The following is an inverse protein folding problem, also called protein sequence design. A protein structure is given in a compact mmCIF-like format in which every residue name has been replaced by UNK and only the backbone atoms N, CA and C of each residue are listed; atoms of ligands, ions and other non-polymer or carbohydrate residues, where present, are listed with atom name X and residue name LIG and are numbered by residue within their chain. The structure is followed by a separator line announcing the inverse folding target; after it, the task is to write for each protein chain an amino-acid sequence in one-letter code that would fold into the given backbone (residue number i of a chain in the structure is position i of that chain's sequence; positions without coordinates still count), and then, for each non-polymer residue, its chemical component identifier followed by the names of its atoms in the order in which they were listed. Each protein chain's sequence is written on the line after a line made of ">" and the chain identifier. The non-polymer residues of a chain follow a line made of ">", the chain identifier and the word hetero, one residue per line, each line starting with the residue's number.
data_IF_061257310805
#
_entry.id   IF_061257310805
#
_cell.length_a   1.000
_cell.length_b   1.000
_cell.length_c   1.000
_cell.angle_alpha   90.00
_cell.angle_beta   90.00
_cell.angle_gamma   90.00
#
_symmetry.space_group_name_H-M   'P 1'
#
loop_
_entity.id
_entity.type
_entity.pdbx_description
1 polymer ?
#
# COMPACT_ATOMS: atom_id res chain seq x y z
N UNK A 1 -0.70 -6.51 28.17
CA UNK A 1 -2.11 -6.61 26.85
C UNK A 1 -2.59 -5.72 26.09
N UNK A 2 -2.85 -6.19 24.84
CA UNK A 2 -2.93 -5.10 23.48
C UNK A 2 -4.28 -4.99 23.47
N UNK A 3 -4.58 -3.91 23.63
CA UNK A 3 -5.99 -3.33 23.79
C UNK A 3 -6.86 -3.38 22.34
N UNK A 4 -7.87 -4.39 21.99
CA UNK A 4 -7.84 -4.81 20.47
C UNK A 4 -9.00 -3.34 20.34
N UNK A 5 -8.42 -2.71 19.78
CA UNK A 5 -9.18 -1.96 18.49
C UNK A 5 -10.51 -2.44 17.41
N UNK A 6 -11.10 -2.01 18.17
CA UNK A 6 -12.24 -2.32 16.95
C UNK A 6 -12.91 -1.64 16.05
N UNK A 7 -12.67 -1.67 14.61
CA UNK A 7 -12.97 -0.86 13.78
C UNK A 7 -14.06 -1.16 13.32
N UNK A 8 -15.04 0.49 13.12
CA UNK A 8 -16.41 0.45 12.67
C UNK A 8 -16.44 1.34 11.63
N UNK A 9 -17.78 1.68 11.11
CA UNK A 9 -18.08 2.13 9.66
C UNK A 9 -17.30 4.00 10.13
N UNK A 10 -17.33 4.76 11.97
CA UNK A 10 -17.03 5.60 11.79
C UNK A 10 -15.54 5.71 11.67
N UNK A 11 -14.21 4.63 11.90
CA UNK A 11 -12.86 4.82 11.51
C UNK A 11 -12.79 4.44 9.97
N UNK A 12 -13.94 4.57 9.15
CA UNK A 12 -14.08 4.06 7.53
C UNK A 12 -13.12 5.82 7.11
N UNK A 13 -13.76 6.85 7.11
CA UNK A 13 -13.09 8.07 6.99
C UNK A 13 -11.48 8.46 6.75
N UNK A 14 -11.38 7.57 8.19
CA UNK A 14 -9.82 8.07 8.43
C UNK A 14 -8.89 6.86 7.63
N UNK A 15 -8.95 6.19 7.52
CA UNK A 15 -8.64 4.91 6.63
C UNK A 15 -8.59 5.10 5.26
N UNK A 16 -9.56 5.64 5.06
CA UNK A 16 -9.60 6.49 3.74
C UNK A 16 -8.58 7.52 3.13
N UNK A 17 -8.62 8.54 4.12
CA UNK A 17 -7.50 9.76 3.86
C UNK A 17 -6.30 8.82 3.99
N UNK A 18 -5.84 7.92 4.83
CA UNK A 18 -4.92 7.47 5.17
C UNK A 18 -4.29 6.70 3.55
N UNK A 19 -4.95 5.84 3.43
CA UNK A 19 -5.01 4.68 2.31
C UNK A 19 -4.70 5.64 0.69
N UNK A 20 -5.47 7.24 0.79
CA UNK A 20 -5.25 8.00 -0.16
C UNK A 20 -3.97 8.50 -0.28
N UNK A 21 -3.43 8.99 0.95
CA UNK A 21 -1.87 9.67 0.97
C UNK A 21 -0.74 8.69 0.95
N UNK A 22 -1.23 7.37 1.03
CA UNK A 22 -0.43 6.25 1.13
C UNK A 22 -0.19 5.26 -0.38
N UNK A 23 -1.25 5.07 -0.97
CA UNK A 23 -1.75 5.49 -2.87
C UNK A 23 -0.55 6.31 -3.39
N UNK A 24 -0.40 7.87 -3.23
CA UNK A 24 -0.17 8.93 -3.78
C UNK A 24 1.41 8.58 -3.35
N UNK A 25 1.67 7.94 -2.24
CA UNK A 25 3.29 7.85 -1.92
C UNK A 25 3.72 6.38 -2.76
N UNK A 26 3.05 5.17 -2.85
CA UNK A 26 3.40 4.37 -4.23
C UNK A 26 3.68 4.91 -5.26
N UNK A 27 2.66 5.73 -5.53
CA UNK A 27 2.81 6.06 -6.96
C UNK A 27 3.85 6.99 -7.32
N UNK A 28 4.49 7.99 -6.12
CA UNK A 28 6.16 8.66 -6.39
C UNK A 28 6.86 7.75 -5.80
N UNK A 29 6.98 6.64 -5.28
CA UNK A 29 7.65 5.19 -5.30
C UNK A 29 8.16 4.73 -6.40
N UNK A 30 7.08 4.30 -7.69
CA UNK A 30 7.24 3.92 -8.70
C UNK A 30 7.83 5.12 -10.05
N UNK A 31 7.51 6.70 -10.03
CA UNK A 31 8.14 7.40 -10.47
C UNK A 31 9.23 7.36 -10.31
N UNK A 32 10.03 6.96 -9.18
CA UNK A 32 11.45 7.30 -8.18
C UNK A 32 12.16 6.08 -9.33
N UNK A 33 11.44 5.30 -8.85
CA UNK A 33 11.62 4.00 -9.42
C UNK A 33 12.46 3.53 -10.73
N UNK A 34 11.05 4.18 -11.90
CA UNK A 34 11.39 4.39 -12.90
C UNK A 34 12.77 5.31 -13.53
N UNK A 35 12.78 6.27 -12.71
CA UNK A 35 14.10 7.55 -13.33
C UNK A 35 15.26 6.82 -12.89
N UNK A 36 15.27 5.78 -12.09
CA UNK A 36 16.47 5.60 -11.16
C UNK A 36 17.01 4.50 -12.17
N UNK A 37 15.94 3.58 -12.83
CA UNK A 37 16.25 2.58 -13.90
C UNK A 37 16.47 3.40 -15.43
N UNK A 38 15.91 4.48 -15.27
CA UNK A 38 16.50 5.39 -16.73
C UNK A 38 18.00 5.90 -16.70
N UNK A 39 18.34 6.28 -15.07
CA UNK A 39 19.60 6.46 -15.00
C UNK A 39 20.51 5.73 -15.14
N UNK A 40 20.44 4.32 -14.57
CA UNK A 40 21.19 3.01 -14.73
C UNK A 40 21.87 2.69 -16.43
N UNK A 41 20.54 2.75 -17.07
CA UNK A 41 20.32 2.47 -18.28
C UNK A 41 22.12 3.24 -19.14
N UNK A 42 21.99 4.40 -19.09
CA UNK A 42 22.63 5.59 -19.13
C UNK A 42 23.91 5.82 -18.34
N UNK A 43 24.24 4.89 -17.44
CA UNK A 43 25.62 4.90 -16.59
C UNK A 43 26.72 4.45 -17.16
N UNK A 44 27.84 4.79 -17.68
CA UNK A 44 28.91 4.33 -18.33
C UNK A 44 29.40 3.15 -17.51
N UNK A 45 29.87 2.30 -17.93
CA UNK A 45 30.51 0.41 -17.25
C UNK A 45 31.79 1.33 -16.44
N UNK A 46 32.58 2.26 -16.52
CA UNK A 46 33.53 2.37 -15.74
C UNK A 46 33.47 3.44 -14.66
N UNK A 47 32.19 3.77 -14.15
CA UNK A 47 31.47 4.51 -13.12
C UNK A 47 31.22 3.51 -11.73
N UNK A 48 32.36 2.62 -11.46
CA UNK A 48 31.56 1.11 -10.51
C UNK A 48 31.33 2.05 -9.02
N UNK A 49 31.62 2.56 -8.22
CA UNK A 49 30.94 3.61 -7.32
C UNK A 49 29.66 4.12 -7.59
N UNK A 50 29.43 4.75 -8.91
CA UNK A 50 27.80 5.26 -9.22
C UNK A 50 26.77 3.96 -9.40
N UNK A 51 27.58 3.11 -10.30
CA UNK A 51 26.90 2.07 -10.52
C UNK A 51 26.31 1.22 -8.76
N UNK A 52 27.39 1.58 -7.98
CA UNK A 52 26.92 0.70 -6.36
C UNK A 52 25.81 1.50 -5.93
N UNK A 53 26.01 3.09 -6.09
CA UNK A 53 25.59 3.88 -5.36
C UNK A 53 23.76 3.80 -5.66
N UNK A 54 23.49 3.73 -6.80
CA UNK A 54 22.43 3.47 -8.00
C UNK A 54 21.87 2.37 -7.60
N UNK A 55 22.12 1.31 -7.69
CA UNK A 55 21.65 -0.41 -6.89
C UNK A 55 20.97 0.02 -5.51
N UNK A 56 22.12 0.35 -4.30
CA UNK A 56 21.43 0.69 -3.31
C UNK A 56 20.11 1.88 -3.40
N UNK A 57 19.88 2.91 -3.85
CA UNK A 57 18.95 3.71 -4.06
C UNK A 57 18.03 2.82 -4.89
N UNK A 58 17.98 1.93 -5.91
CA UNK A 58 16.92 1.02 -6.77
C UNK A 58 16.83 -0.20 -5.26
N UNK A 59 17.42 -0.74 -4.96
CA UNK A 59 17.40 -1.52 -3.38
C UNK A 59 16.11 -0.69 -2.29
N UNK A 60 16.66 0.33 -2.03
CA UNK A 60 16.18 1.04 -1.16
C UNK A 60 14.44 1.49 -1.52
N UNK A 61 14.37 2.19 -2.46
CA UNK A 61 13.09 2.67 -3.02
C UNK A 61 12.24 1.14 -3.36
N UNK A 62 12.72 -0.14 -3.69
CA UNK A 62 12.14 -1.33 -4.32
C UNK A 62 11.46 -1.89 -2.73
N UNK A 63 12.38 -1.63 -1.21
CA UNK A 63 11.83 -1.94 -0.60
C UNK A 63 10.72 -1.77 0.10
N UNK A 64 10.94 0.12 0.28
CA UNK A 64 9.92 0.87 0.76
C UNK A 64 8.75 0.80 -0.11
N UNK A 65 8.53 0.40 -1.32
CA UNK A 65 7.30 0.10 -2.66
C UNK A 65 6.35 -0.77 -1.73
N UNK A 66 7.12 -2.05 -1.98
CA UNK A 66 6.99 -3.62 -1.52
C UNK A 66 6.25 -3.48 0.10
N UNK A 67 6.99 -2.24 1.07
CA UNK A 67 6.45 -2.24 2.21
C UNK A 67 5.49 -1.23 2.11
N UNK A 68 4.90 -0.49 1.12
CA UNK A 68 3.78 0.26 0.88
C UNK A 68 2.66 -0.27 1.00
N UNK A 69 3.11 -1.03 -0.57
CA UNK A 69 2.06 -1.63 -1.18
C UNK A 69 1.70 -2.55 -0.42
N UNK A 70 2.31 -3.81 0.31
CA UNK A 70 1.52 -4.70 1.43
C UNK A 70 0.96 -3.83 2.83
N UNK A 71 1.34 -2.71 3.05
CA UNK A 71 0.61 -2.18 4.09
C UNK A 71 -0.96 -1.43 3.49
N UNK A 72 -0.82 -0.80 2.26
CA UNK A 72 -2.15 -0.61 1.50
C UNK A 72 -2.97 -1.38 1.20
N UNK A 73 -2.99 -2.56 0.67
CA UNK A 73 -3.48 -4.30 0.77
C UNK A 73 -4.33 -4.78 2.28
N UNK A 74 -3.28 -4.81 2.81
CA UNK A 74 -3.48 -4.41 4.71
C UNK A 74 -4.69 -4.16 4.81
N UNK A 75 -4.56 -2.84 4.67
CA UNK A 75 -5.70 -1.75 5.09
C UNK A 75 -6.81 -1.32 4.49
N UNK A 76 -6.46 -1.66 3.19
CA UNK A 76 -8.21 -2.25 2.52
C UNK A 76 -8.63 -3.20 3.04
N UNK A 77 -8.08 -4.40 3.27
CA UNK A 77 -8.94 -6.05 3.83
C UNK A 77 -9.57 -4.79 5.52
N UNK A 78 -9.39 -4.34 6.01
CA UNK A 78 -9.93 -3.59 7.04
C UNK A 78 -10.97 -2.89 6.50
N UNK A 79 -10.32 -2.00 5.91
CA UNK A 79 -11.82 -1.50 5.45
C UNK A 79 -13.00 -1.61 4.79
N UNK A 80 -12.76 -2.76 3.87
CA UNK A 80 -13.84 -3.73 3.61
C UNK A 80 -14.40 -4.33 4.33
N UNK A 81 -14.23 -4.98 5.92
CA UNK A 81 -14.77 -5.29 6.93
C UNK A 81 -15.07 -4.39 8.16
N UNK A 82 -14.58 -2.84 7.84
CA UNK A 82 -15.18 -2.27 8.72
C UNK A 82 -16.65 -1.57 8.01
N UNK A 83 -17.01 -1.78 6.51
CA UNK A 83 -17.72 -1.22 5.62
C UNK A 83 -19.18 -2.00 6.35
N UNK A 84 -20.35 -0.88 6.31
CA UNK A 84 -21.73 -1.51 6.53
C UNK A 84 -21.88 -2.85 5.49
N UNK A 85 -22.21 -3.40 5.85
CA UNK A 85 -22.76 -4.67 5.08
C UNK A 85 -24.23 -4.51 4.53
N UNK A 86 -24.46 -4.57 3.28
CA UNK A 86 -25.53 -3.79 2.58
C UNK A 86 -26.82 -5.37 2.91
N UNK A 87 -27.72 -4.03 3.98
CA UNK A 87 -28.81 -4.81 4.32
C UNK A 87 -29.49 -6.15 3.62
N UNK A 88 -29.50 -6.21 2.25
CA UNK A 88 -29.90 -7.32 1.57
C UNK A 88 -29.29 -8.97 2.26
N UNK A 89 -29.03 -8.74 2.96
CA UNK A 89 -28.86 -10.44 3.94
C UNK A 89 -29.66 -10.42 5.19
N UNK A 90 -30.49 -9.33 5.67
CA UNK A 90 -31.11 -9.71 7.08
C UNK A 90 -32.41 -10.39 6.59
N UNK A 91 -32.72 -10.51 5.28
CA UNK A 91 -33.85 -11.23 5.37
C UNK A 91 -34.13 -12.95 4.24
N UNK A 92 -32.69 -13.51 4.91
CA UNK A 92 -33.19 -14.87 4.02
C UNK A 92 -32.16 -16.02 4.67
N UNK A 93 -32.47 -15.96 6.13
CA UNK A 93 -32.08 -16.72 6.56
C UNK A 93 -33.12 -17.45 8.12
N UNK A 94 -34.41 -17.20 8.02
CA UNK A 94 -36.08 -17.16 8.22
C UNK A 94 -36.80 -17.26 7.65
N UNK A 95 -37.13 -18.32 6.93
CA UNK A 95 -38.29 -19.19 6.66
C UNK A 95 -37.74 -20.18 5.39
N UNK A 96 -38.26 -21.64 5.29
CA UNK A 96 -37.81 -22.63 5.47
C UNK A 96 -37.01 -23.31 6.57
N UNK A 97 -38.28 -23.65 7.44
CA UNK A 97 -39.11 -24.96 8.03
C UNK A 97 -38.32 -26.25 7.14
#
# INVERSE_FOLDING_TARGET
>A
MASQVFLNSTHVPLLDSFLFSLNSHIEDLLVRLNKLYQIMEHLPANQTEEHTRLDLLVKQCSLEADWAIKTFRSYMVMKEAAAPMPDNKRGKKFREL
#
